data_IF_328671094563
#
_entry.id   IF_328671094563
#
_cell.length_a   1.000
_cell.length_b   1.000
_cell.length_c   1.000
_cell.angle_alpha   90.00
_cell.angle_beta   90.00
_cell.angle_gamma   90.00
#
_symmetry.space_group_name_H-M   'P 1'
#
loop_
_entity.id
_entity.type
_entity.pdbx_description
1 polymer ?
#
# COMPACT_ATOMS: atom_id res chain seq x y z
N UNK A 1 12.78 16.29 15.70
CA UNK A 1 14.21 17.14 14.45
C UNK A 1 15.32 17.60 15.44
N UNK A 2 16.24 16.56 15.96
CA UNK A 2 16.67 16.67 17.41
C UNK A 2 18.88 16.61 16.38
N UNK A 3 18.30 16.27 15.07
CA UNK A 3 19.78 16.10 14.92
C UNK A 3 20.06 17.14 13.29
N UNK A 4 18.87 17.80 12.85
CA UNK A 4 19.22 19.05 12.51
C UNK A 4 17.92 19.78 12.38
N UNK A 5 18.22 20.53 13.31
CA UNK A 5 17.10 21.86 14.02
C UNK A 5 17.11 23.03 13.36
N UNK A 6 18.08 23.21 12.21
CA UNK A 6 18.12 24.37 11.20
C UNK A 6 16.75 23.92 10.24
N UNK A 7 17.12 22.42 9.61
CA UNK A 7 15.96 22.02 8.69
C UNK A 7 14.50 22.11 8.47
N UNK A 8 14.17 22.70 7.41
CA UNK A 8 12.32 22.64 8.07
C UNK A 8 11.93 22.14 6.63
N UNK A 9 10.94 21.13 6.82
CA UNK A 9 10.18 19.92 6.27
C UNK A 9 8.92 20.15 5.56
N UNK A 10 8.03 20.39 4.36
CA UNK A 10 7.11 20.27 4.15
C UNK A 10 6.68 19.21 3.84
N UNK A 11 5.35 18.66 3.61
CA UNK A 11 5.05 17.31 3.92
C UNK A 11 3.42 17.38 2.85
N UNK A 12 3.65 16.91 1.70
CA UNK A 12 2.59 16.93 0.82
C UNK A 12 2.19 15.19 0.14
N UNK A 13 0.89 14.95 0.90
CA UNK A 13 0.20 13.65 0.59
C UNK A 13 -0.50 13.54 -0.13
N UNK A 14 0.05 12.85 -1.27
CA UNK A 14 -0.93 12.57 -2.56
C UNK A 14 -0.92 10.87 -3.35
N UNK A 15 -1.98 10.79 -3.74
CA UNK A 15 -1.78 9.23 -4.19
C UNK A 15 -1.83 9.02 -5.80
N UNK A 16 -0.74 10.31 -6.24
CA UNK A 16 -0.62 10.53 -7.66
C UNK A 16 0.80 10.57 -8.42
N UNK A 17 1.56 10.11 -8.93
CA UNK A 17 3.05 9.90 -9.51
C UNK A 17 2.99 11.42 -10.10
N UNK A 18 3.92 12.29 -9.66
CA UNK A 18 3.78 13.83 -9.87
C UNK A 18 5.34 13.92 -10.50
N UNK A 19 5.35 15.03 -11.24
CA UNK A 19 6.18 15.42 -11.81
C UNK A 19 7.28 15.92 -10.62
N UNK A 20 8.80 15.67 -10.34
CA UNK A 20 9.11 16.35 -8.90
C UNK A 20 9.54 17.66 -9.45
N UNK A 21 9.98 17.73 -10.63
CA UNK A 21 10.69 19.13 -11.15
C UNK A 21 9.46 20.21 -11.31
N UNK A 22 8.32 19.84 -12.28
CA UNK A 22 7.40 21.08 -12.21
C UNK A 22 6.95 21.15 -10.76
N UNK A 23 7.00 20.30 -9.52
CA UNK A 23 5.95 20.92 -8.63
C UNK A 23 6.76 21.40 -7.27
N UNK A 24 8.25 21.51 -7.98
CA UNK A 24 8.91 21.87 -6.74
C UNK A 24 9.37 21.02 -5.94
N UNK A 25 9.48 19.38 -5.71
CA UNK A 25 9.59 18.54 -4.82
C UNK A 25 11.29 18.02 -4.67
N UNK A 26 11.79 18.47 -3.96
CA UNK A 26 13.03 17.55 -3.69
C UNK A 26 12.97 16.11 -3.24
N UNK A 27 12.20 15.93 -3.14
CA UNK A 27 12.04 14.44 -2.42
C UNK A 27 10.73 13.92 -2.83
N UNK A 28 10.17 12.98 -3.53
CA UNK A 28 9.13 11.83 -3.25
C UNK A 28 9.57 10.32 -2.90
N UNK A 29 8.53 10.04 -1.75
CA UNK A 29 8.07 9.00 -1.40
C UNK A 29 7.10 7.79 -2.31
N UNK A 30 7.49 6.82 -3.03
CA UNK A 30 6.61 6.33 -3.69
C UNK A 30 6.73 5.03 -3.02
N UNK A 31 5.62 3.96 -3.47
CA UNK A 31 5.13 2.88 -3.09
C UNK A 31 4.97 2.14 -4.94
N UNK A 32 5.82 1.00 -5.10
CA UNK A 32 5.77 0.26 -6.56
C UNK A 32 6.79 0.90 -7.30
N UNK A 33 6.80 0.36 -8.31
CA UNK A 33 7.48 0.35 -9.50
C UNK A 33 7.21 1.91 -10.40
N UNK A 34 8.94 2.59 -10.14
CA UNK A 34 8.82 3.87 -10.87
C UNK A 34 8.66 3.89 -12.07
N UNK A 35 8.49 4.74 -12.78
CA UNK A 35 8.76 5.29 -14.45
C UNK A 35 9.89 5.56 -14.82
N UNK A 36 10.15 4.65 -16.07
CA UNK A 36 11.76 5.15 -16.59
C UNK A 36 12.08 6.87 -16.36
N UNK A 37 13.07 6.97 -15.63
CA UNK A 37 12.76 8.44 -15.81
C UNK A 37 14.41 8.79 -15.53
N UNK A 38 14.96 9.90 -15.52
CA UNK A 38 15.95 10.36 -15.64
C UNK A 38 16.13 11.05 -14.12
N UNK A 39 15.64 10.52 -13.36
CA UNK A 39 15.50 10.90 -11.87
C UNK A 39 16.49 9.59 -11.29
N UNK A 40 16.88 9.99 -10.45
CA UNK A 40 17.79 8.94 -9.20
C UNK A 40 16.78 8.47 -7.70
N UNK A 41 16.65 6.89 -8.22
CA UNK A 41 15.88 6.33 -7.43
C UNK A 41 16.73 5.28 -6.52
N UNK A 42 16.47 5.54 -5.49
CA UNK A 42 17.03 4.60 -4.60
C UNK A 42 15.54 3.38 -3.58
N UNK A 43 15.67 2.15 -2.99
CA UNK A 43 15.10 1.38 -2.50
C UNK A 43 14.92 1.86 -0.70
N UNK A 44 14.18 2.32 -0.40
CA UNK A 44 14.45 2.69 0.71
C UNK A 44 13.61 1.43 1.69
N UNK A 45 12.60 1.08 1.51
CA UNK A 45 12.28 -0.50 2.45
C UNK A 45 11.05 -0.91 1.50
N UNK A 46 11.36 -2.32 1.79
CA UNK A 46 10.07 -3.39 1.11
C UNK A 46 9.21 -4.07 2.45
N UNK A 47 8.08 -3.67 1.62
CA UNK A 47 7.05 -4.53 2.93
C UNK A 47 5.91 -4.91 2.28
N UNK A 48 5.23 -6.33 3.46
CA UNK A 48 4.33 -7.12 3.03
C UNK A 48 3.34 -6.64 3.37
N UNK A 49 1.79 -6.67 2.46
CA UNK A 49 0.75 -6.38 2.53
C UNK A 49 0.16 -7.91 3.05
N UNK A 50 -0.94 -7.47 4.17
CA UNK A 50 -1.28 -8.40 5.08
C UNK A 50 -3.26 -8.34 5.22
N UNK A 51 -4.14 -9.06 4.88
CA UNK A 51 -5.84 -9.30 4.90
C UNK A 51 -5.48 -9.10 6.55
N UNK A 52 -6.18 -8.66 6.90
CA UNK A 52 -6.88 -8.12 8.67
C UNK A 52 -8.10 -7.65 8.41
N UNK A 53 -9.13 -8.15 9.60
CA UNK A 53 -10.20 -7.78 10.35
C UNK A 53 -10.06 -7.73 11.76
N UNK A 54 -10.93 -6.38 11.82
CA UNK A 54 -11.37 -6.93 13.45
C UNK A 54 -11.60 -8.23 14.06
N UNK A 55 -11.23 -8.09 15.51
CA UNK A 55 -11.92 -9.22 16.16
C UNK A 55 -13.88 -9.67 16.43
N UNK A 56 -14.16 -7.99 16.38
CA UNK A 56 -15.46 -8.05 16.22
C UNK A 56 -16.15 -8.89 14.88
N UNK A 57 -15.10 -8.68 14.18
CA UNK A 57 -15.49 -8.77 12.46
C UNK A 57 -15.91 -9.84 12.24
N UNK A 58 -14.70 -10.79 12.55
CA UNK A 58 -14.21 -12.51 12.68
C UNK A 58 -15.13 -13.06 13.81
N UNK A 59 -15.69 -12.61 14.33
CA UNK A 59 -16.48 -13.62 15.53
C UNK A 59 -18.03 -13.99 15.03
N UNK A 60 -18.40 -12.79 14.25
CA UNK A 60 -19.54 -12.54 13.76
C UNK A 60 -19.35 -13.40 12.09
N UNK A 61 -18.38 -13.41 11.46
CA UNK A 61 -18.54 -13.67 10.02
C UNK A 61 -17.41 -14.87 9.83
N UNK A 62 -16.97 -15.39 11.07
CA UNK A 62 -15.50 -16.24 10.90
C UNK A 62 -14.24 -16.00 10.24
N UNK A 63 -13.83 -16.71 10.39
CA UNK A 63 -12.21 -16.53 9.55
C UNK A 63 -12.14 -17.58 8.37
N UNK A 64 -11.98 -16.91 7.04
CA UNK A 64 -11.57 -17.22 5.93
C UNK A 64 -10.62 -18.36 5.96
N UNK A 65 -10.58 -19.62 5.40
CA UNK A 65 -9.33 -20.44 5.53
C UNK A 65 -9.29 -20.72 4.02
N UNK A 66 -9.72 -20.22 3.08
CA UNK A 66 -8.96 -20.22 1.79
C UNK A 66 -9.15 -18.37 1.26
N UNK A 67 -8.71 -18.27 0.34
CA UNK A 67 -8.82 -16.67 -1.00
C UNK A 67 -10.48 -16.52 -1.07
N UNK A 68 -10.98 -17.64 -1.76
CA UNK A 68 -12.14 -17.75 -2.67
C UNK A 68 -13.50 -17.12 -1.83
N UNK A 69 -13.20 -17.62 -0.31
CA UNK A 69 -14.41 -16.87 0.87
C UNK A 69 -14.33 -15.39 1.09
N UNK A 70 -13.63 -14.82 0.36
CA UNK A 70 -13.07 -13.66 0.56
C UNK A 70 -14.39 -12.79 -0.40
N UNK A 71 -15.60 -13.82 -1.23
CA UNK A 71 -16.34 -12.92 -1.69
C UNK A 71 -17.70 -13.52 -0.65
N UNK A 72 -17.96 -13.69 0.21
CA UNK A 72 -18.97 -14.05 1.06
C UNK A 72 -18.59 -13.06 2.11
N UNK A 73 -17.37 -12.20 2.41
CA UNK A 73 -17.15 -11.20 3.32
C UNK A 73 -17.45 -9.60 2.77
N UNK A 74 -17.84 -8.73 3.72
CA UNK A 74 -17.45 -7.10 3.40
C UNK A 74 -16.16 -7.24 3.36
N UNK A 75 -15.48 -6.58 1.82
CA UNK A 75 -14.25 -6.11 2.12
C UNK A 75 -14.27 -4.93 1.83
N UNK A 76 -13.16 -4.24 2.76
CA UNK A 76 -13.13 -2.68 2.26
C UNK A 76 -11.68 -2.26 1.47
N UNK A 77 -12.33 -1.57 0.03
CA UNK A 77 -10.94 -1.79 -0.65
C UNK A 77 -11.06 -0.22 -1.46
N UNK A 78 -9.91 -0.13 -1.70
CA UNK A 78 -9.44 1.39 -2.42
C UNK A 78 -10.52 2.01 -4.02
N UNK A 79 -11.16 2.74 -4.12
CA UNK A 79 -11.89 3.14 -5.20
C UNK A 79 -10.98 3.24 -6.24
N UNK A 80 -9.71 3.81 -6.22
CA UNK A 80 -8.39 4.25 -7.11
C UNK A 80 -7.61 3.26 -7.32
N UNK A 81 -7.99 2.65 -8.48
CA UNK A 81 -7.34 1.65 -8.78
C UNK A 81 -6.28 2.38 -9.86
N UNK A 82 -5.00 2.60 -9.14
CA UNK A 82 -4.26 3.23 -10.38
C UNK A 82 -3.44 2.57 -11.40
N UNK A 83 -3.60 1.48 -11.45
CA UNK A 83 -3.54 0.67 -13.07
C UNK A 83 -5.09 0.39 -13.63
N UNK A 84 -5.16 0.58 -14.56
CA UNK A 84 -6.08 0.87 -15.69
C UNK A 84 -7.09 -0.85 -16.19
N UNK A 85 -6.76 -1.59 -14.26
CA UNK A 85 -7.46 -2.74 -14.47
C UNK A 85 -8.47 -2.55 -13.33
N UNK A 86 -9.12 -3.27 -14.05
CA UNK A 86 -10.60 -4.06 -12.98
C UNK A 86 -9.91 -4.95 -11.41
N UNK A 87 -9.73 -4.43 -10.42
CA UNK A 87 -8.85 -5.36 -9.73
C UNK A 87 -7.68 -4.62 -9.14
N UNK A 88 -7.57 -3.88 -8.90
CA UNK A 88 -6.21 -3.47 -8.46
C UNK A 88 -5.34 -3.78 -6.75
N UNK A 89 -6.71 -5.00 -5.96
CA UNK A 89 -5.78 -5.89 -5.64
C UNK A 89 -5.49 -6.71 -6.46
N UNK A 90 -4.06 -6.54 -7.33
CA UNK A 90 -4.43 -7.84 -8.32
C UNK A 90 -3.18 -8.76 -7.43
N UNK A 91 -3.56 -8.88 -6.14
CA UNK A 91 -2.67 -10.04 -5.40
C UNK A 91 -3.03 -11.16 -6.09
N UNK A 92 -2.02 -11.42 -6.89
CA UNK A 92 -1.37 -13.25 -7.55
C UNK A 92 -1.52 -13.92 -6.09
N UNK A 93 -2.28 -14.97 -6.15
CA UNK A 93 -2.92 -15.55 -5.41
C UNK A 93 -1.62 -16.86 -4.67
N UNK A 94 -0.42 -16.78 -5.50
CA UNK A 94 0.48 -17.41 -5.56
C UNK A 94 1.18 -17.00 -4.76
N UNK A 95 1.19 -15.46 -4.50
CA UNK A 95 2.09 -14.31 -3.01
C UNK A 95 1.12 -14.59 -2.00
N UNK A 96 -0.03 -14.80 -1.64
CA UNK A 96 -0.75 -14.77 -0.82
C UNK A 96 -1.07 -16.10 0.53
N UNK A 97 -0.42 -17.13 -0.46
CA UNK A 97 -0.12 -19.00 0.22
C UNK A 97 0.90 -18.13 1.78
N UNK A 98 1.56 -17.09 1.29
CA UNK A 98 2.61 -17.15 2.19
C UNK A 98 2.25 -15.65 3.47
N UNK A 99 0.94 -15.49 3.34
CA UNK A 99 0.99 -14.31 4.06
C UNK A 99 -0.34 -14.98 5.07
N UNK A 100 0.53 -14.64 6.36
CA UNK A 100 0.25 -15.14 7.40
C UNK A 100 -1.56 -14.81 7.81
N UNK A 101 -2.48 -15.35 7.96
CA UNK A 101 -3.82 -14.31 8.62
C UNK A 101 -3.38 -13.64 9.98
N UNK A 102 -3.34 -12.52 9.59
CA UNK A 102 -2.33 -11.41 10.92
C UNK A 102 -3.61 -11.17 11.65
N UNK A 103 -3.68 -11.69 13.01
CA UNK A 103 -4.37 -10.62 13.98
C UNK A 103 -3.74 -9.71 14.05
N UNK A 104 -4.44 -8.41 13.85
CA UNK A 104 -4.35 -7.03 14.34
C UNK A 104 -4.46 -6.88 15.79
N UNK A 105 -3.78 -7.41 16.83
CA UNK A 105 -3.28 -7.02 18.03
C UNK A 105 -2.79 -5.63 18.69
#
# INVERSE_FOLDING_TARGET
MNKHPETSVYIKLDDKIRNLIDEEIDLALHIGDLPNSNLHSRLVIKFNSYIIASEVYLKHSGISQHPDELIKHRCINFDHCVTGKKGCFGIKWEKLSNIPFGKCT
#
